data_IF_352472921411
#
_entry.id   IF_352472921411
#
_cell.length_a   1.000
_cell.length_b   1.000
_cell.length_c   1.000
_cell.angle_alpha   90.00
_cell.angle_beta   90.00
_cell.angle_gamma   90.00
#
_symmetry.space_group_name_H-M   'P 1'
#
loop_
_entity.id
_entity.type
_entity.pdbx_description
1 polymer ?
#
# COMPACT_ATOMS: atom_id res chain seq x y z
N UNK A 1 20.25 -5.38 -51.14
CA UNK A 1 19.26 -3.81 -50.96
C UNK A 1 18.24 -4.31 -50.65
N UNK A 2 17.94 -4.30 -49.60
CA UNK A 2 16.81 -3.31 -48.70
C UNK A 2 15.31 -3.42 -49.05
N UNK A 3 14.98 -3.96 -47.74
CA UNK A 3 14.86 -3.49 -46.73
C UNK A 3 13.31 -4.35 -45.98
N UNK A 4 13.77 -4.67 -44.50
CA UNK A 4 12.72 -5.26 -44.42
C UNK A 4 11.38 -4.17 -43.64
N UNK A 5 10.34 -4.45 -43.81
CA UNK A 5 9.58 -3.28 -43.30
C UNK A 5 8.91 -4.17 -42.80
N UNK A 6 9.16 -4.88 -41.62
CA UNK A 6 8.42 -5.40 -40.28
C UNK A 6 7.34 -3.98 -39.81
N UNK A 7 6.58 -3.85 -40.05
CA UNK A 7 5.12 -2.87 -40.01
C UNK A 7 4.68 -3.15 -38.47
N UNK A 8 5.68 -1.94 -37.35
CA UNK A 8 5.24 -2.17 -36.44
C UNK A 8 3.83 -1.79 -36.34
N UNK A 9 3.06 -2.67 -34.95
CA UNK A 9 1.84 -3.25 -34.74
C UNK A 9 1.81 -2.34 -33.36
N UNK A 10 1.53 -0.56 -33.92
CA UNK A 10 1.32 -0.01 -32.01
C UNK A 10 0.37 -0.81 -31.97
N UNK A 11 0.70 -1.01 -30.72
CA UNK A 11 0.14 -1.73 -29.32
C UNK A 11 -0.36 -0.27 -28.98
N UNK A 12 -1.75 0.38 -28.93
CA UNK A 12 -2.33 1.37 -28.47
C UNK A 12 -2.89 0.95 -27.11
N UNK A 13 -2.00 0.10 -26.00
CA UNK A 13 -2.75 -0.06 -25.05
C UNK A 13 -2.22 1.13 -24.04
N UNK A 14 -3.16 1.64 -23.73
CA UNK A 14 -2.73 3.12 -22.76
C UNK A 14 -1.87 2.54 -21.56
N UNK A 15 -0.58 3.01 -21.81
CA UNK A 15 0.73 2.12 -21.13
C UNK A 15 0.55 3.24 -19.54
N UNK A 16 0.07 1.96 -18.44
CA UNK A 16 0.08 2.50 -17.55
C UNK A 16 0.92 3.71 -16.75
N UNK A 17 0.85 5.06 -16.50
CA UNK A 17 1.53 6.46 -15.95
C UNK A 17 2.04 5.95 -15.01
N UNK A 18 2.33 4.96 -14.24
CA UNK A 18 3.57 4.32 -13.45
C UNK A 18 4.62 3.64 -14.41
N UNK A 19 3.63 2.50 -15.07
CA UNK A 19 4.90 1.93 -16.21
C UNK A 19 6.30 2.49 -16.82
N UNK A 20 5.46 4.00 -17.54
CA UNK A 20 5.63 4.94 -18.25
C UNK A 20 6.37 5.98 -17.21
N UNK A 21 6.62 6.08 -16.43
CA UNK A 21 7.38 6.93 -15.53
C UNK A 21 8.85 5.89 -15.16
N UNK A 22 8.61 4.82 -14.58
CA UNK A 22 9.93 3.63 -14.44
C UNK A 22 10.32 3.98 -15.66
N UNK A 23 9.83 3.41 -17.24
CA UNK A 23 11.20 3.07 -18.33
C UNK A 23 11.82 4.53 -18.47
N UNK A 24 11.07 6.12 -17.90
CA UNK A 24 12.12 7.09 -18.31
C UNK A 24 13.10 6.77 -17.68
N UNK A 25 12.89 6.26 -15.91
CA UNK A 25 13.99 6.62 -15.32
C UNK A 25 15.54 5.21 -15.50
N UNK A 26 14.13 4.12 -16.18
CA UNK A 26 15.70 3.09 -16.60
C UNK A 26 16.12 3.64 -17.46
N UNK A 27 15.54 4.33 -18.69
CA UNK A 27 16.17 5.27 -20.14
C UNK A 27 17.02 6.10 -19.50
N UNK A 28 16.99 6.48 -18.43
CA UNK A 28 18.09 8.03 -17.59
C UNK A 28 19.52 7.18 -17.24
N UNK A 29 19.12 5.88 -16.36
CA UNK A 29 20.20 5.32 -15.63
C UNK A 29 21.03 4.77 -17.19
N UNK A 30 20.93 4.24 -17.90
CA UNK A 30 21.18 3.75 -19.06
C UNK A 30 21.98 4.56 -19.51
N UNK A 31 21.19 6.11 -20.28
CA UNK A 31 22.40 7.14 -20.45
C UNK A 31 23.56 7.33 -20.01
N UNK A 32 23.14 7.63 -18.21
CA UNK A 32 24.07 7.83 -17.16
C UNK A 32 25.42 7.27 -16.98
N UNK A 33 24.94 5.50 -17.33
CA UNK A 33 25.68 4.63 -16.82
C UNK A 33 25.80 3.67 -17.59
N UNK A 34 26.57 4.12 -19.08
CA UNK A 34 26.27 3.06 -20.40
C UNK A 34 27.79 2.20 -20.29
N UNK A 35 28.44 2.06 -19.10
CA UNK A 35 29.82 1.13 -19.04
C UNK A 35 29.63 0.36 -17.70
N UNK A 36 28.37 0.50 -17.09
CA UNK A 36 28.02 -0.16 -16.17
C UNK A 36 27.80 -1.66 -16.57
N UNK A 37 27.48 -2.63 -15.56
CA UNK A 37 27.03 -3.87 -15.94
C UNK A 37 25.64 -4.04 -15.48
N UNK A 38 24.76 -4.70 -16.26
CA UNK A 38 23.34 -4.78 -15.94
C UNK A 38 23.20 -4.51 -14.90
N UNK A 39 23.45 -5.50 -14.17
CA UNK A 39 23.06 -5.66 -12.32
C UNK A 39 22.90 -4.17 -11.46
N UNK A 40 24.46 -4.09 -11.75
CA UNK A 40 24.93 -2.60 -11.51
C UNK A 40 23.84 -1.65 -11.41
N UNK A 41 23.12 -1.30 -13.06
CA UNK A 41 21.96 -0.75 -13.21
C UNK A 41 20.61 -0.82 -12.84
N UNK A 42 20.41 -1.85 -12.38
CA UNK A 42 19.35 -2.45 -12.00
C UNK A 42 19.03 -2.16 -10.34
N UNK A 43 20.31 -2.44 -9.70
CA UNK A 43 20.47 -1.85 -8.61
C UNK A 43 20.36 0.01 -8.28
N UNK A 44 20.96 0.52 -8.86
CA UNK A 44 20.59 2.18 -9.27
C UNK A 44 19.43 2.01 -9.40
N UNK A 45 18.67 1.85 -10.27
CA UNK A 45 17.20 1.43 -10.36
C UNK A 45 16.30 1.54 -9.07
N UNK A 46 16.71 0.52 -8.56
CA UNK A 46 15.99 -0.14 -7.18
C UNK A 46 16.20 0.42 -6.17
N UNK A 47 17.29 0.96 -5.91
CA UNK A 47 17.60 2.08 -5.23
C UNK A 47 16.87 3.77 -5.23
N UNK A 48 17.10 4.00 -6.20
CA UNK A 48 16.13 5.01 -6.64
C UNK A 48 15.09 4.99 -6.84
N UNK A 49 14.14 4.24 -6.83
CA UNK A 49 12.83 3.68 -7.15
C UNK A 49 12.44 3.48 -5.14
N UNK A 50 13.31 3.12 -4.30
CA UNK A 50 13.16 3.01 -2.80
C UNK A 50 13.84 4.81 -1.92
N UNK A 51 14.61 5.56 -2.80
CA UNK A 51 14.43 7.01 -2.56
C UNK A 51 13.14 7.63 -2.75
N UNK A 52 12.38 7.40 -3.99
CA UNK A 52 11.57 7.85 -4.39
C UNK A 52 10.71 7.55 -3.51
N UNK A 53 10.29 6.45 -3.44
CA UNK A 53 9.22 5.84 -2.39
C UNK A 53 9.42 5.98 -1.28
N UNK A 54 10.43 6.46 -0.71
CA UNK A 54 10.54 7.52 0.71
C UNK A 54 10.21 8.83 0.53
N UNK A 55 10.62 9.38 -0.22
CA UNK A 55 10.38 10.88 -0.62
C UNK A 55 8.93 10.53 -0.65
N UNK A 56 7.87 9.99 -1.46
CA UNK A 56 6.36 9.85 -1.72
C UNK A 56 5.77 9.39 -0.39
N UNK A 57 6.21 8.46 0.31
CA UNK A 57 5.82 7.43 1.70
C UNK A 57 6.12 8.65 2.90
N UNK A 58 6.83 9.76 2.72
CA UNK A 58 7.11 10.96 3.61
C UNK A 58 5.72 11.65 3.68
N UNK A 59 5.00 11.88 2.95
CA UNK A 59 3.87 12.51 2.95
C UNK A 59 2.17 11.60 3.57
N UNK A 60 2.49 10.05 3.50
CA UNK A 60 1.60 9.44 3.61
C UNK A 60 1.33 7.90 4.51
N UNK A 61 2.91 8.35 5.04
CA UNK A 61 3.19 6.51 6.43
C UNK A 61 3.88 7.72 7.11
N UNK A 62 2.94 7.86 7.93
CA UNK A 62 3.54 8.13 9.34
C UNK A 62 4.54 7.13 10.36
N UNK A 63 6.18 7.30 10.00
CA UNK A 63 7.29 6.85 10.20
C UNK A 63 7.10 6.39 11.86
N UNK A 64 6.47 5.81 12.55
CA UNK A 64 6.60 5.25 13.57
C UNK A 64 5.88 4.23 13.84
N UNK A 65 6.45 3.10 13.67
CA UNK A 65 7.18 2.24 14.85
C UNK A 65 7.91 1.25 14.55
N UNK A 66 9.38 0.68 14.90
CA UNK A 66 9.63 -0.74 14.55
C UNK A 66 9.01 -2.01 15.06
N UNK A 67 7.76 -1.82 15.29
CA UNK A 67 7.41 -2.96 15.95
C UNK A 67 5.61 -3.12 14.50
N UNK A 68 5.86 -4.37 13.69
CA UNK A 68 4.81 -4.59 13.01
C UNK A 68 3.77 -5.06 14.67
N UNK A 69 2.39 -3.96 14.42
CA UNK A 69 1.31 -4.60 15.11
C UNK A 69 0.84 -5.70 14.52
N UNK A 70 0.76 -6.96 14.49
CA UNK A 70 0.48 -7.93 14.66
C UNK A 70 -1.43 -8.16 14.39
N UNK A 71 -2.02 -7.28 13.70
CA UNK A 71 -3.26 -7.06 13.56
C UNK A 71 -3.98 -8.34 13.96
N UNK A 72 -3.61 -9.22 13.75
CA UNK A 72 -4.98 -10.79 13.75
C UNK A 72 -4.17 -10.80 15.19
N UNK A 73 -3.45 -10.84 15.61
CA UNK A 73 -3.28 -11.07 17.09
C UNK A 73 -4.14 -9.80 17.98
N UNK A 74 -3.76 -8.87 17.74
CA UNK A 74 -4.51 -7.85 18.53
C UNK A 74 -6.34 -7.80 18.31
N UNK A 75 -6.94 -8.31 16.55
CA UNK A 75 -8.16 -7.96 16.95
C UNK A 75 -8.75 -9.42 17.63
N UNK A 76 -7.85 -10.54 18.14
CA UNK A 76 -8.08 -11.92 18.97
C UNK A 76 -8.13 -11.47 20.67
N UNK A 77 -7.13 -10.49 20.89
CA UNK A 77 -7.47 -9.86 21.98
C UNK A 77 -8.38 -9.02 22.42
N UNK A 78 -9.33 -8.47 21.89
CA UNK A 78 -9.76 -7.22 21.86
C UNK A 78 -11.66 -8.26 21.47
N UNK A 79 -12.27 -7.42 22.99
CA UNK A 79 -13.32 -8.06 23.30
C UNK A 79 -14.45 -7.25 22.64
N UNK A 80 -14.81 -8.03 21.69
CA UNK A 80 -16.27 -7.10 20.67
C UNK A 80 -17.67 -7.17 21.34
N UNK A 81 -17.85 -6.01 21.39
CA UNK A 81 -19.56 -6.10 21.81
C UNK A 81 -19.81 -5.56 20.95
N UNK A 82 -21.60 -6.05 20.62
CA UNK A 82 -22.16 -5.64 20.06
C UNK A 82 -22.78 -4.60 20.17
N UNK A 83 -22.80 -3.34 18.97
CA UNK A 83 -23.46 -2.09 19.20
C UNK A 83 -25.21 -2.19 19.14
N UNK A 84 -25.82 -1.19 20.09
CA UNK A 84 -27.37 -1.42 19.82
C UNK A 84 -27.90 -0.78 18.49
N UNK A 85 -27.27 -1.17 17.51
CA UNK A 85 -27.99 -1.46 16.49
C UNK A 85 -28.28 -2.66 15.82
N UNK A 86 -27.44 -3.44 16.28
CA UNK A 86 -27.05 -5.03 16.00
C UNK A 86 -26.26 -5.51 14.90
N UNK A 87 -26.17 -4.46 14.01
CA UNK A 87 -25.45 -4.76 12.86
C UNK A 87 -24.30 -4.28 12.50
N UNK A 88 -23.55 -3.91 13.74
CA UNK A 88 -21.94 -4.05 13.95
C UNK A 88 -21.84 -4.46 15.62
N UNK A 89 -20.21 -4.91 15.70
CA UNK A 89 -19.71 -4.90 16.67
C UNK A 89 -18.62 -3.61 16.87
N UNK A 90 -18.04 -3.57 18.22
CA UNK A 90 -17.21 -2.17 18.50
C UNK A 90 -16.14 -2.90 19.93
N UNK A 91 -15.30 -2.82 19.80
CA UNK A 91 -14.08 -2.90 20.80
C UNK A 91 -13.16 -1.74 21.23
N UNK A 92 -13.23 -1.29 22.22
CA UNK A 92 -12.45 -0.14 22.78
C UNK A 92 -10.78 -0.70 22.40
N UNK A 93 -10.23 0.05 21.72
CA UNK A 93 -8.73 -0.01 21.88
C UNK A 93 -7.56 1.09 22.44
N UNK A 94 -6.21 0.60 22.79
CA UNK A 94 -5.04 1.94 23.28
C UNK A 94 -5.72 2.83 22.28
N UNK A 95 -5.20 3.83 22.79
CA UNK A 95 -4.68 5.25 21.70
C UNK A 95 -3.46 5.32 20.91
N UNK A 96 -2.60 4.39 21.48
CA UNK A 96 -1.51 4.49 21.26
C UNK A 96 -1.13 2.87 19.51
N UNK A 97 -2.32 2.32 19.84
CA UNK A 97 -2.72 0.90 19.05
C UNK A 97 -3.53 1.82 18.05
N UNK A 98 -4.47 2.76 18.89
CA UNK A 98 -5.07 3.42 17.27
C UNK A 98 -4.47 4.14 16.48
N UNK A 99 -3.87 5.17 16.73
CA UNK A 99 -2.93 6.02 16.17
C UNK A 99 -1.95 5.33 14.97
N UNK A 100 -1.21 3.40 15.42
CA UNK A 100 -0.69 3.04 14.52
C UNK A 100 -1.31 2.24 13.43
N UNK A 101 -2.85 1.88 14.39
CA UNK A 101 -3.42 1.42 12.63
C UNK A 101 -4.14 2.55 12.22
N UNK A 102 -4.20 1.70 10.45
CA UNK A 102 -5.51 2.46 9.28
C UNK A 102 -7.03 2.92 10.04
N UNK A 103 -7.07 3.70 9.39
CA UNK A 103 -8.19 4.43 9.45
C UNK A 103 -9.57 3.27 9.23
N UNK A 104 -9.47 2.40 8.40
CA UNK A 104 -10.23 1.60 7.76
C UNK A 104 -9.31 0.22 6.99
N UNK A 105 -9.60 -1.03 7.47
CA UNK A 105 -9.12 -2.03 6.96
C UNK A 105 -9.72 -3.31 6.67
N UNK A 106 -9.48 -4.41 5.71
CA UNK A 106 -10.31 -5.35 5.72
C UNK A 106 -9.44 -7.02 6.06
N UNK A 107 -9.76 -7.07 6.65
CA UNK A 107 -9.28 -8.65 7.51
C UNK A 107 -10.33 -9.70 6.72
N UNK A 108 -10.23 -10.76 5.68
CA UNK A 108 -11.11 -11.79 5.57
C UNK A 108 -12.33 -11.21 5.00
N UNK A 109 -13.27 -11.75 5.36
CA UNK A 109 -14.79 -10.88 5.13
C UNK A 109 -14.96 -9.86 5.83
N UNK A 110 -14.33 -9.20 6.95
CA UNK A 110 -15.14 -8.15 7.71
C UNK A 110 -13.81 -6.69 7.52
N UNK A 111 -14.82 -5.86 7.12
CA UNK A 111 -14.54 -4.46 7.19
C UNK A 111 -14.30 -3.61 8.99
N UNK A 112 -13.27 -3.32 8.86
CA UNK A 112 -13.20 -2.94 10.35
C UNK A 112 -12.69 -0.88 10.24
N UNK A 113 -12.99 -0.34 10.92
CA UNK A 113 -12.92 1.02 11.27
C UNK A 113 -12.69 1.57 12.18
N UNK A 114 -11.71 1.96 12.45
CA UNK A 114 -10.83 3.20 13.65
C UNK A 114 -11.52 4.39 13.81
N UNK A 115 -11.83 4.46 15.22
CA UNK A 115 -12.35 6.26 15.52
C UNK A 115 -11.26 6.18 16.47
N UNK A 116 -10.33 7.35 15.68
CA UNK A 116 -9.37 7.87 16.37
C UNK A 116 -9.57 9.25 16.99
N UNK A 117 -10.53 9.65 16.90
CA UNK A 117 -11.21 11.23 17.23
C UNK A 117 -11.99 11.09 18.50
N UNK A 118 -12.11 9.96 19.49
CA UNK A 118 -12.70 9.72 20.84
C UNK A 118 -11.54 9.61 21.95
N UNK A 119 -11.93 10.10 22.74
CA UNK A 119 -11.20 10.29 24.24
C UNK A 119 -11.06 8.62 24.18
N UNK A 120 -11.76 7.91 23.93
CA UNK A 120 -11.60 6.19 24.35
C UNK A 120 -11.60 5.51 22.72
N UNK A 121 -10.27 5.41 21.88
CA UNK A 121 -10.38 4.96 20.75
C UNK A 121 -10.95 3.77 20.33
N UNK A 122 -12.23 3.60 19.46
CA UNK A 122 -12.98 2.19 19.35
C UNK A 122 -12.66 1.74 17.74
N UNK A 123 -12.43 0.46 17.56
CA UNK A 123 -12.69 -0.39 16.31
C UNK A 123 -14.09 -0.65 16.33
N UNK A 124 -14.32 -0.36 15.35
CA UNK A 124 -15.84 -1.22 14.77
C UNK A 124 -15.60 -2.50 13.55
N UNK A 125 -16.43 -3.78 13.88
CA UNK A 125 -16.17 -4.51 12.79
C UNK A 125 -17.70 -4.54 12.08
N UNK A 126 -17.91 -4.35 10.88
CA UNK A 126 -18.62 -4.56 10.42
C UNK A 126 -18.91 -6.32 9.15
N UNK A 127 -19.56 -7.09 9.81
CA UNK A 127 -19.88 -8.31 8.91
C UNK A 127 -19.98 -7.68 7.48
N UNK A 128 -19.95 -8.38 6.53
CA UNK A 128 -20.31 -8.47 4.99
C UNK A 128 -21.24 -8.70 4.87
N UNK A 129 -22.50 -7.73 4.43
CA UNK A 129 -23.98 -8.94 4.60
C UNK A 129 -23.61 -9.90 3.60
N UNK A 130 -23.74 -11.18 4.01
CA UNK A 130 -23.61 -12.40 2.39
C UNK A 130 -24.98 -11.69 1.49
N UNK A 131 -24.38 -11.23 0.28
CA UNK A 131 -25.71 -11.56 -0.72
C UNK A 131 -26.72 -12.67 -0.34
N UNK A 132 -27.82 -12.63 -0.32
CA UNK A 132 -28.55 -13.96 0.26
C UNK A 132 -28.93 -14.45 -1.39
#
# INVERSE_FOLDING_TARGET
MIEKDVKEKEHSEEIDPKLKELIEIMKLIQKEMPNAEKEERITVFLEFCREKENHFRTEKQNTNNANPVNIESLLNTLSFKLAKNGKSEFATIDPEIAQKLPREFQIKDNTFFVKKDSKTPVIIKLKKKTPQ
#
